data_IF_133563543904
#
_entry.id   IF_133563543904
#
_cell.length_a   1.000
_cell.length_b   1.000
_cell.length_c   1.000
_cell.angle_alpha   90.00
_cell.angle_beta   90.00
_cell.angle_gamma   90.00
#
_symmetry.space_group_name_H-M   'P 1'
#
loop_
_entity.id
_entity.type
_entity.pdbx_description
1 polymer ?
#
# COMPACT_ATOMS: atom_id res chain seq x y z
N UNK A 1 -6.07 -9.40 -13.82
CA UNK A 1 -5.89 -7.98 -13.95
C UNK A 1 -5.42 -7.46 -14.97
N UNK A 2 -3.49 -7.72 -14.64
CA UNK A 2 -2.69 -6.98 -15.57
C UNK A 2 -3.58 -6.71 -16.73
N UNK A 3 -4.02 -7.74 -18.00
CA UNK A 3 -4.18 -7.87 -19.21
C UNK A 3 -5.52 -7.06 -19.01
N UNK A 4 -6.48 -6.57 -18.13
CA UNK A 4 -7.57 -5.98 -18.11
C UNK A 4 -7.39 -4.77 -17.99
N UNK A 5 -5.54 -4.28 -17.12
CA UNK A 5 -5.58 -2.62 -16.99
C UNK A 5 -4.54 -2.48 -17.91
N UNK A 6 -3.66 -2.79 -18.80
CA UNK A 6 -3.19 -2.92 -20.07
C UNK A 6 -4.57 -2.85 -21.25
N UNK A 7 -5.32 -3.07 -21.63
CA UNK A 7 -6.70 -3.12 -22.36
C UNK A 7 -7.43 -1.79 -22.27
N UNK A 8 -7.29 -1.24 -21.09
CA UNK A 8 -7.23 -0.02 -20.52
C UNK A 8 -6.45 1.04 -20.51
N UNK A 9 -5.35 0.90 -21.66
CA UNK A 9 -4.10 1.90 -21.60
C UNK A 9 -3.74 2.13 -20.49
N UNK A 10 -4.23 1.62 -19.12
CA UNK A 10 -3.18 1.19 -18.05
C UNK A 10 -2.25 0.91 -17.82
N UNK A 11 -1.36 1.20 -16.63
CA UNK A 11 -0.02 0.79 -15.79
C UNK A 11 -0.57 -0.48 -14.78
N UNK A 12 0.13 -1.22 -14.50
CA UNK A 12 -0.35 -2.48 -13.38
C UNK A 12 0.97 -2.09 -12.80
N UNK A 13 0.52 -1.78 -11.53
CA UNK A 13 1.81 -1.97 -10.66
C UNK A 13 1.11 -2.91 -9.48
N UNK A 14 2.35 -3.53 -9.26
CA UNK A 14 2.28 -4.86 -8.13
C UNK A 14 2.30 -4.03 -6.32
N UNK A 15 1.60 -4.26 -5.64
CA UNK A 15 1.36 -4.10 -4.25
C UNK A 15 2.62 -5.04 -3.81
N UNK A 16 3.57 -5.21 -2.88
CA UNK A 16 4.33 -5.73 -2.26
C UNK A 16 3.85 -5.86 -1.28
N UNK A 17 4.00 -7.22 -0.32
CA UNK A 17 3.52 -7.09 1.26
C UNK A 17 4.39 -6.07 1.96
N UNK A 18 3.26 -6.28 3.32
CA UNK A 18 3.42 -5.46 4.65
C UNK A 18 5.04 -5.65 5.15
N UNK A 19 4.88 -7.25 5.41
CA UNK A 19 5.55 -7.97 6.33
C UNK A 19 6.37 -8.72 5.26
N UNK A 20 7.72 -9.47 4.82
CA UNK A 20 8.33 -10.11 3.78
C UNK A 20 8.91 -11.19 4.80
N UNK A 21 8.82 -12.47 5.27
CA UNK A 21 9.66 -13.28 6.45
C UNK A 21 10.68 -13.95 5.15
N UNK A 22 11.78 -14.48 5.68
CA UNK A 22 12.81 -15.53 5.16
C UNK A 22 11.81 -16.81 4.85
N UNK A 23 10.79 -17.31 5.13
CA UNK A 23 10.30 -18.97 4.55
C UNK A 23 9.59 -18.59 3.27
N UNK A 24 9.07 -17.18 3.26
CA UNK A 24 7.95 -16.58 2.39
C UNK A 24 8.64 -15.75 0.89
N UNK A 25 9.84 -15.47 0.94
CA UNK A 25 10.69 -14.66 0.52
C UNK A 25 10.74 -15.71 -0.81
N UNK A 26 11.05 -16.69 -0.78
CA UNK A 26 11.42 -17.37 -2.57
C UNK A 26 10.60 -17.64 -3.07
N UNK A 27 8.93 -17.95 -2.14
CA UNK A 27 7.93 -18.00 -2.66
C UNK A 27 7.20 -16.30 -3.41
N UNK A 28 7.56 -15.73 -2.59
CA UNK A 28 7.26 -14.26 -3.77
C UNK A 28 8.02 -14.14 -4.57
N UNK A 29 9.28 -14.13 -4.28
CA UNK A 29 10.51 -14.00 -5.57
C UNK A 29 9.82 -14.79 -7.16
N UNK A 30 9.68 -16.07 -6.49
CA UNK A 30 9.02 -16.91 -7.71
C UNK A 30 7.91 -16.51 -8.41
N UNK A 31 6.77 -15.90 -7.39
CA UNK A 31 5.66 -15.21 -7.90
C UNK A 31 5.69 -14.15 -8.71
N UNK A 32 6.63 -13.39 -8.44
CA UNK A 32 6.48 -12.14 -8.96
C UNK A 32 7.28 -12.22 -10.49
N UNK A 33 8.41 -12.90 -10.72
CA UNK A 33 9.36 -13.79 -11.56
C UNK A 33 8.23 -13.84 -12.95
N UNK A 34 7.50 -14.38 -12.58
CA UNK A 34 6.25 -14.99 -13.61
C UNK A 34 5.36 -13.60 -14.17
N UNK A 35 5.62 -12.87 -13.51
CA UNK A 35 4.48 -11.54 -13.59
C UNK A 35 5.72 -10.70 -14.20
N UNK A 36 6.99 -10.66 -14.07
CA UNK A 36 7.59 -9.57 -14.69
C UNK A 36 7.42 -8.69 -15.88
N UNK A 37 6.90 -9.60 -17.06
CA UNK A 37 6.34 -9.24 -18.50
C UNK A 37 5.13 -8.34 -18.32
N UNK A 38 4.24 -8.66 -17.61
CA UNK A 38 3.28 -7.97 -17.18
C UNK A 38 2.87 -6.95 -16.15
N UNK A 39 4.15 -6.93 -15.30
CA UNK A 39 4.23 -5.92 -14.51
C UNK A 39 4.92 -4.76 -14.81
N UNK A 40 4.27 -3.45 -14.24
CA UNK A 40 5.31 -2.09 -15.27
C UNK A 40 5.46 -1.23 -13.89
N UNK A 41 5.25 -1.51 -12.53
CA UNK A 41 5.66 -1.34 -11.39
C UNK A 41 5.55 -1.42 -10.14
N UNK A 42 6.19 -1.46 -8.93
CA UNK A 42 5.91 -1.87 -7.70
C UNK A 42 5.41 -0.81 -6.75
N UNK A 43 4.47 -1.25 -5.92
CA UNK A 43 4.35 -0.16 -4.51
C UNK A 43 5.26 -1.00 -3.70
N UNK A 44 6.40 -0.03 -3.04
CA UNK A 44 6.59 -0.89 -2.04
C UNK A 44 6.37 -0.32 -0.70
N UNK A 45 6.52 -1.46 0.30
CA UNK A 45 6.48 -0.94 1.55
C UNK A 45 7.18 -1.41 2.74
N UNK A 46 8.47 -1.77 2.28
CA UNK A 46 9.38 -2.07 3.17
C UNK A 46 11.09 -2.09 2.23
N UNK A 47 11.92 -1.50 2.96
CA UNK A 47 13.51 -1.72 2.24
C UNK A 47 13.81 -3.10 2.00
N UNK A 48 13.37 -4.15 3.28
CA UNK A 48 14.03 -5.80 2.13
C UNK A 48 12.98 -5.83 0.66
N UNK A 49 12.06 -5.10 0.77
CA UNK A 49 11.25 -6.07 -0.34
C UNK A 49 12.36 -5.08 -1.17
N UNK A 50 12.18 -3.83 -1.58
CA UNK A 50 12.85 -2.88 -2.31
C UNK A 50 14.58 -3.56 -2.77
N UNK A 51 14.98 -3.86 -2.03
CA UNK A 51 16.64 -4.59 -2.13
C UNK A 51 16.08 -6.46 -2.38
N UNK A 52 15.32 -6.86 -2.36
CA UNK A 52 14.93 -8.00 -2.97
C UNK A 52 14.58 -7.63 -4.15
N UNK A 53 13.88 -7.01 -4.81
CA UNK A 53 13.41 -6.80 -5.99
C UNK A 53 15.19 -5.92 -6.97
N UNK A 54 15.65 -5.72 -6.31
CA UNK A 54 17.05 -4.61 -7.10
C UNK A 54 17.78 -5.88 -7.57
N UNK A 55 18.25 -6.62 -6.32
CA UNK A 55 19.18 -7.76 -6.36
C UNK A 55 18.68 -9.12 -6.84
N UNK A 56 17.71 -9.17 -7.55
CA UNK A 56 16.92 -10.01 -8.73
C UNK A 56 17.00 -9.46 -10.14
N UNK A 57 17.46 -8.22 -9.95
CA UNK A 57 17.29 -7.84 -11.62
C UNK A 57 15.83 -7.48 -12.07
N UNK A 58 14.99 -6.63 -11.15
CA UNK A 58 14.07 -6.03 -11.41
C UNK A 58 14.20 -4.95 -11.47
N UNK A 59 13.88 -3.94 -12.39
CA UNK A 59 14.66 -2.72 -12.92
C UNK A 59 13.44 -1.39 -12.86
N UNK A 60 11.51 -2.01 -12.87
CA UNK A 60 10.70 -1.71 -13.42
C UNK A 60 10.70 -0.62 -11.94
N UNK A 61 10.08 0.65 -12.27
CA UNK A 61 9.57 1.62 -11.54
C UNK A 61 9.35 1.15 -9.94
N UNK A 62 9.69 1.71 -8.93
CA UNK A 62 9.29 1.76 -7.79
C UNK A 62 8.61 3.11 -7.12
N UNK A 63 7.10 2.88 -6.28
CA UNK A 63 6.45 3.69 -5.57
C UNK A 63 6.52 3.49 -4.09
N UNK A 64 7.15 4.26 -3.15
CA UNK A 64 6.92 3.81 -2.19
C UNK A 64 5.67 4.01 -1.06
N UNK A 65 5.41 3.17 -0.30
CA UNK A 65 3.82 3.52 -0.10
C UNK A 65 3.79 4.08 0.92
N UNK A 66 2.95 4.60 1.68
CA UNK A 66 2.71 5.79 2.69
C UNK A 66 3.60 5.31 4.13
N UNK A 67 3.69 3.85 4.18
CA UNK A 67 4.28 3.51 5.60
C UNK A 67 5.41 3.54 5.71
N UNK A 68 6.08 3.99 4.23
CA UNK A 68 7.51 4.24 4.28
C UNK A 68 8.05 5.60 5.24
N UNK A 69 7.01 6.51 5.38
CA UNK A 69 7.17 7.32 6.09
C UNK A 69 7.83 8.92 5.78
N UNK A 70 7.53 8.56 4.53
CA UNK A 70 8.68 10.25 3.54
C UNK A 70 8.07 11.55 4.79
N UNK A 71 8.20 11.73 6.09
CA UNK A 71 7.38 12.90 6.53
C UNK A 71 8.85 14.67 6.21
N UNK A 72 9.81 14.35 5.38
CA UNK A 72 10.48 15.23 5.21
C UNK A 72 11.52 15.67 4.25
N UNK A 73 11.93 16.45 3.86
CA UNK A 73 12.71 16.87 2.42
C UNK A 73 13.99 15.77 2.54
N UNK A 74 14.65 15.63 4.28
CA UNK A 74 15.66 14.92 4.02
C UNK A 74 15.77 13.14 3.62
N UNK A 75 14.32 13.08 4.06
CA UNK A 75 14.05 11.67 3.84
C UNK A 75 13.34 11.26 2.13
N UNK A 76 13.20 12.58 1.59
CA UNK A 76 12.51 12.29 0.49
C UNK A 76 13.76 12.65 -0.75
N UNK A 77 14.93 13.17 -0.39
CA UNK A 77 15.81 13.15 -1.24
C UNK A 77 16.79 11.69 -1.07
N UNK A 78 16.39 10.72 0.03
CA UNK A 78 16.90 9.54 0.18
C UNK A 78 16.45 8.96 -0.97
N UNK A 79 15.06 8.36 -0.62
CA UNK A 79 13.75 7.60 -1.40
C UNK A 79 14.19 8.19 -3.08
N UNK A 80 14.12 9.50 -3.40
CA UNK A 80 14.50 9.55 -4.56
C UNK A 80 15.68 8.97 -5.25
N UNK A 81 16.42 8.66 -4.84
CA UNK A 81 17.76 8.12 -5.01
C UNK A 81 17.38 6.44 -5.36
N UNK A 82 16.44 6.16 -4.51
CA UNK A 82 16.29 4.38 -4.72
C UNK A 82 14.27 4.43 -5.98
N UNK A 83 13.83 5.22 -5.40
CA UNK A 83 12.32 4.81 -6.05
C UNK A 83 12.33 6.15 -6.63
N UNK A 84 11.11 5.65 -7.64
CA UNK A 84 10.55 6.86 -8.81
C UNK A 84 9.64 7.41 -8.63
N UNK A 85 8.72 7.31 -7.82
CA UNK A 85 7.54 8.59 -6.85
C UNK A 85 6.88 7.73 -5.30
N UNK A 86 6.78 8.60 -4.89
CA UNK A 86 5.99 8.55 -3.30
C UNK A 86 4.81 9.07 -2.76
N UNK A 87 4.01 7.53 -2.23
CA UNK A 87 2.98 8.27 -1.28
C UNK A 87 3.52 8.99 -0.08
N UNK A 88 2.57 10.17 0.00
CA UNK A 88 2.53 11.18 1.05
C UNK A 88 2.27 9.76 2.47
N UNK A 89 2.49 10.18 3.85
CA UNK A 89 2.28 10.04 4.77
C UNK A 89 1.26 10.17 5.53
N UNK A 90 -0.42 9.62 5.49
CA UNK A 90 -1.41 9.88 5.83
C UNK A 90 -1.30 10.85 7.15
N UNK A 91 -0.45 10.59 7.87
CA UNK A 91 -0.43 11.62 8.98
C UNK A 91 -0.01 13.20 8.68
N UNK A 92 1.03 13.70 7.83
CA UNK A 92 0.95 14.67 6.98
C UNK A 92 -0.16 15.89 7.03
N UNK A 93 -0.20 16.97 7.94
CA UNK A 93 -1.51 17.87 7.32
C UNK A 93 -1.16 18.72 6.10
N UNK A 94 -1.65 19.30 5.91
CA UNK A 94 -1.73 20.49 4.67
C UNK A 94 -0.60 21.34 4.31
N UNK A 95 -0.46 21.97 6.02
CA UNK A 95 0.83 22.83 6.07
C UNK A 95 2.43 22.03 6.00
N UNK A 96 2.36 21.26 6.08
CA UNK A 96 3.73 20.00 6.06
C UNK A 96 3.27 19.81 4.68
N UNK A 97 2.63 19.21 3.70
CA UNK A 97 2.67 19.33 2.73
C UNK A 97 3.46 19.91 1.65
N UNK A 98 2.52 21.13 1.70
CA UNK A 98 3.08 22.63 0.99
C UNK A 98 4.80 22.94 1.64
N UNK A 99 5.01 22.31 2.40
CA UNK A 99 6.09 23.00 2.60
C UNK A 99 7.61 21.58 2.25
N UNK A 100 6.86 20.62 1.84
CA UNK A 100 7.99 19.28 0.90
C UNK A 100 8.25 20.18 -0.67
N UNK A 101 9.34 20.18 -0.41
CA UNK A 101 9.92 20.15 -2.25
C UNK A 101 9.99 18.86 -2.80
N UNK A 102 9.95 17.87 -2.34
CA UNK A 102 9.94 16.42 -2.65
C UNK A 102 8.26 16.32 -3.33
N UNK A 103 7.13 16.79 -3.45
CA UNK A 103 5.38 16.75 -3.27
C UNK A 103 5.57 16.20 -4.58
N UNK A 104 6.56 17.10 -5.60
CA UNK A 104 6.11 17.25 -7.15
C UNK A 104 5.64 15.55 -7.69
N UNK A 105 6.71 14.61 -7.26
CA UNK A 105 6.83 13.57 -7.49
C UNK A 105 6.02 12.34 -6.27
N UNK A 106 5.20 12.93 -5.77
CA UNK A 106 4.66 12.25 -4.95
C UNK A 106 2.88 11.92 -4.99
N UNK A 107 2.42 11.20 -4.65
CA UNK A 107 0.36 10.72 -5.25
C UNK A 107 0.07 11.26 -3.30
N UNK A 108 -0.72 11.30 -3.10
CA UNK A 108 -1.57 11.54 -1.28
C UNK A 108 -2.86 10.44 -1.84
N UNK A 109 -3.24 9.57 -0.63
CA UNK A 109 -4.43 8.81 -0.54
C UNK A 109 -5.91 9.47 0.00
N UNK A 110 -6.43 10.05 -1.25
CA UNK A 110 -7.46 10.72 -0.60
C UNK A 110 -9.05 10.10 -0.63
N UNK A 111 -8.72 8.64 -0.51
CA UNK A 111 -9.49 7.92 -0.32
C UNK A 111 -9.73 6.01 0.38
N UNK A 112 -10.24 5.72 0.96
CA UNK A 112 -9.75 4.14 1.42
C UNK A 112 -9.27 4.02 3.37
N UNK A 113 -9.89 2.84 3.46
CA UNK A 113 -9.89 1.85 4.61
C UNK A 113 -8.18 2.31 4.85
N UNK A 114 -8.11 2.70 5.93
CA UNK A 114 -6.56 2.66 6.61
C UNK A 114 -6.06 1.76 7.38
N UNK A 115 -4.78 0.98 6.75
CA UNK A 115 -4.37 -0.07 8.52
C UNK A 115 -3.73 0.90 9.42
N UNK A 116 -4.93 0.34 10.74
CA UNK A 116 -4.90 0.67 12.08
C UNK A 116 -3.17 0.02 12.28
N UNK A 117 -3.39 -1.05 12.18
CA UNK A 117 -2.40 -2.24 12.36
C UNK A 117 -2.35 -2.82 11.28
N UNK A 118 -0.56 -3.06 11.34
CA UNK A 118 0.00 -4.55 10.64
C UNK A 118 0.68 -5.35 11.40
N UNK A 119 -0.40 -6.47 11.84
CA UNK A 119 -0.18 -7.89 13.40
C UNK A 119 0.77 -8.55 12.04
N UNK A 120 2.15 -8.51 12.58
CA UNK A 120 2.83 -10.19 12.44
C UNK A 120 2.49 -11.14 13.07
N UNK A 121 1.58 -11.27 13.72
CA UNK A 121 1.07 -12.67 14.71
C UNK A 121 -0.43 -12.59 13.96
N UNK A 122 -0.56 -13.67 13.54
CA UNK A 122 -1.57 -14.05 12.39
C UNK A 122 -2.93 -14.48 13.52
N UNK A 123 -4.11 -13.51 13.85
CA UNK A 123 -5.23 -13.89 14.63
C UNK A 123 -5.82 -15.56 14.53
N UNK A 124 -6.03 -15.89 12.82
CA UNK A 124 -6.95 -17.03 12.85
C UNK A 124 -5.59 -18.45 13.65
N UNK A 125 -4.12 -18.21 12.99
CA UNK A 125 -3.21 -19.08 14.21
C UNK A 125 -3.00 -19.10 15.44
N UNK A 126 -3.34 -18.33 15.85
CA UNK A 126 -3.04 -17.88 17.38
C UNK A 126 -4.87 -18.47 18.16
N UNK A 127 -5.61 -18.22 17.23
CA UNK A 127 -6.70 -18.65 18.06
C UNK A 127 -7.09 -20.71 17.46
N UNK A 128 -6.12 -20.63 16.85
CA UNK A 128 -6.44 -22.23 16.73
C UNK A 128 -7.13 -22.38 15.41
N UNK A 129 -7.90 -21.35 14.69
CA UNK A 129 -8.69 -21.31 13.95
C UNK A 129 -8.09 -21.35 12.39
N UNK A 130 -6.99 -21.60 11.98
CA UNK A 130 -6.35 -21.24 10.54
C UNK A 130 -6.83 -22.45 9.77
N UNK A 131 -7.30 -21.91 8.88
CA UNK A 131 -7.73 -22.89 7.19
C UNK A 131 -6.68 -22.66 6.29
N UNK A 132 -5.95 -21.66 6.37
CA UNK A 132 -4.69 -21.44 5.25
C UNK A 132 -5.11 -20.38 3.94
N UNK A 133 -6.53 -20.08 4.40
CA UNK A 133 -7.02 -19.25 3.51
C UNK A 133 -7.34 -17.64 3.79
N UNK A 134 -7.13 -16.89 2.80
CA UNK A 134 -7.42 -15.74 2.78
C UNK A 134 -8.86 -15.23 2.79
N UNK A 135 -9.03 -14.24 3.51
CA UNK A 135 -10.19 -13.70 3.78
C UNK A 135 -10.47 -12.78 4.91
N UNK A 136 -11.79 -12.14 4.99
CA UNK A 136 -11.96 -11.11 6.05
C UNK A 136 -12.34 -11.06 7.34
N UNK A 137 -12.31 -11.13 8.43
CA UNK A 137 -12.93 -11.02 9.34
C UNK A 137 -13.41 -9.55 10.35
N UNK A 138 -14.51 -9.90 11.06
CA UNK A 138 -14.82 -8.42 11.78
C UNK A 138 -14.30 -8.81 13.66
N UNK A 139 -13.31 -7.46 13.91
CA UNK A 139 -13.03 -7.58 15.78
C UNK A 139 -13.85 -6.47 16.18
N UNK A 140 -14.54 -7.08 16.92
CA UNK A 140 -15.35 -6.13 17.92
C UNK A 140 -14.78 -5.36 18.88
N UNK A 141 -14.57 -3.87 19.34
CA UNK A 141 -13.94 -3.67 20.76
C UNK A 141 -15.07 -2.95 22.10
N UNK A 142 -14.85 -2.94 22.87
CA UNK A 142 -15.48 -3.10 23.84
C UNK A 142 -16.50 -1.99 23.81
N UNK A 143 -16.89 -0.70 22.63
CA UNK A 143 -17.51 0.21 22.43
C UNK A 143 -18.33 -0.37 21.49
N UNK A 144 -18.52 -1.44 20.83
CA UNK A 144 -19.20 -2.21 20.17
C UNK A 144 -18.77 -1.50 18.51
N UNK A 145 -17.44 -1.11 18.18
CA UNK A 145 -16.88 -0.92 17.17
C UNK A 145 -16.29 -2.10 16.26
N UNK A 146 -16.25 -1.92 15.00
CA UNK A 146 -16.07 -3.34 14.23
C UNK A 146 -15.14 -3.03 13.28
N UNK A 147 -13.90 -3.44 13.74
CA UNK A 147 -13.06 -3.30 12.51
C UNK A 147 -12.42 -4.37 11.58
N UNK A 148 -12.25 -4.07 10.26
CA UNK A 148 -12.14 -5.16 9.28
C UNK A 148 -10.98 -5.73 9.65
N UNK A 149 -10.72 -6.74 9.38
CA UNK A 149 -9.80 -7.16 9.42
C UNK A 149 -9.02 -8.66 8.45
N UNK A 150 -7.87 -8.07 7.38
CA UNK A 150 -7.82 -8.47 6.18
C UNK A 150 -6.53 -9.61 6.50
N UNK A 151 -6.87 -11.23 6.71
CA UNK A 151 -5.88 -11.85 6.87
C UNK A 151 -4.98 -12.27 5.59
N UNK A 152 -3.97 -11.75 5.71
CA UNK A 152 -2.70 -11.77 4.67
C UNK A 152 -1.87 -13.21 4.39
N UNK A 153 -3.07 -14.44 4.02
CA UNK A 153 -2.67 -15.83 4.60
C UNK A 153 -1.38 -16.16 3.74
N UNK A 154 -0.93 -15.47 2.48
CA UNK A 154 0.22 -16.15 1.98
C UNK A 154 1.88 -15.80 2.56
N UNK A 155 1.19 -14.34 3.73
CA UNK A 155 2.51 -13.71 4.45
C UNK A 155 2.51 -14.45 5.54
N UNK A 156 1.08 -14.93 6.54
CA UNK A 156 0.76 -14.83 7.45
C UNK A 156 0.93 -13.48 8.47
N UNK A 157 0.23 -13.14 7.81
CA UNK A 157 -0.20 -11.54 8.67
C UNK A 157 -1.07 -11.12 8.92
N UNK A 158 -1.73 -10.25 9.54
CA UNK A 158 -2.79 -9.15 9.18
C UNK A 158 -2.63 -8.09 9.10
N UNK A 159 -3.94 -7.37 8.40
CA UNK A 159 -3.90 -5.93 8.12
C UNK A 159 -5.69 -5.42 9.53
N UNK A 160 -5.43 -4.75 9.98
CA UNK A 160 -6.53 -4.54 10.93
C UNK A 160 -6.93 -2.71 10.68
N UNK A 161 -7.99 -2.73 10.16
CA UNK A 161 -8.29 -1.49 9.26
C UNK A 161 -9.02 -0.51 10.16
N UNK A 162 -9.39 0.50 9.96
CA UNK A 162 -9.93 1.81 10.56
C UNK A 162 -12.12 1.33 9.96
N UNK A 163 -12.23 1.69 11.35
CA UNK A 163 -14.24 1.78 11.14
C UNK A 163 -14.23 2.24 9.82
N UNK A 164 -13.99 3.77 9.86
CA UNK A 164 -14.72 4.69 8.56
C UNK A 164 -13.49 4.61 8.06
N UNK A 165 -13.47 4.75 6.51
CA UNK A 165 -12.58 5.50 5.10
C UNK A 165 -12.03 6.72 5.44
N UNK A 166 -10.42 6.89 5.07
CA UNK A 166 -10.16 8.30 4.60
C UNK A 166 -11.05 9.07 4.00
N UNK A 167 -11.84 10.36 3.62
CA UNK A 167 -12.60 10.31 2.52
C UNK A 167 -11.98 12.03 2.72
N UNK A 168 -11.07 12.24 1.69
CA UNK A 168 -10.62 13.45 1.49
C UNK A 168 -11.28 14.47 -0.23
N UNK A 169 -12.01 14.09 -0.75
CA UNK A 169 -12.41 14.30 -2.33
C UNK A 169 -12.91 15.42 -2.18
N UNK A 170 -13.56 15.90 -1.04
CA UNK A 170 -14.21 17.70 -0.80
C UNK A 170 -12.73 18.52 -1.18
N UNK A 171 -11.81 18.27 -1.05
CA UNK A 171 -10.57 18.80 -1.24
C UNK A 171 -9.45 18.80 -1.85
N UNK A 172 -9.91 18.03 -3.12
CA UNK A 172 -8.88 17.54 -3.79
C UNK A 172 -8.63 18.69 -4.93
N UNK A 173 -9.27 20.10 -5.00
CA UNK A 173 -8.61 21.27 -5.29
C UNK A 173 -7.63 21.51 -5.11
N UNK A 174 -7.54 21.43 -3.49
CA UNK A 174 -6.61 22.13 -2.75
C UNK A 174 -5.34 21.27 -2.41
N UNK A 175 -5.38 20.26 -2.66
CA UNK A 175 -4.69 19.25 -2.83
C UNK A 175 -3.70 19.20 -3.57
N UNK A 176 -4.44 19.20 -4.77
CA UNK A 176 -3.93 19.80 -6.29
C UNK A 176 -2.98 20.55 -6.52
N UNK A 177 -3.18 22.15 -5.98
CA UNK A 177 -2.98 23.39 -5.94
C UNK A 177 -1.47 23.05 -4.52
N UNK A 178 -1.33 22.04 -3.90
CA UNK A 178 -0.09 21.76 -3.38
C UNK A 178 1.05 21.14 -3.86
N UNK A 179 1.13 20.88 -5.09
CA UNK A 179 2.06 20.62 -6.20
C UNK A 179 2.21 18.84 -6.06
N UNK A 180 0.80 18.23 -5.62
CA UNK A 180 1.25 17.15 -5.72
C UNK A 180 1.06 16.33 -6.98
N UNK A 181 1.67 15.42 -7.41
CA UNK A 181 1.82 14.67 -8.81
C UNK A 181 0.13 13.95 -9.16
N UNK A 182 -0.23 13.48 -7.90
CA UNK A 182 -0.71 12.37 -7.73
C UNK A 182 -1.90 12.47 -7.07
N UNK A 183 -3.04 11.64 -6.68
CA UNK A 183 -3.84 11.07 -6.21
C UNK A 183 -4.36 9.52 -5.90
N UNK A 184 -4.08 9.14 -5.04
CA UNK A 184 -4.63 7.46 -4.62
C UNK A 184 -6.54 7.25 -4.05
N UNK A 185 -6.96 6.32 -4.44
CA UNK A 185 -7.69 5.88 -4.45
C UNK A 185 -7.93 4.09 -3.93
N UNK A 186 -7.91 4.00 -2.32
CA UNK A 186 -7.41 2.72 -2.13
C UNK A 186 -8.49 1.84 -1.48
N UNK A 187 -9.19 0.96 -2.50
CA UNK A 187 -10.14 0.30 -2.12
C UNK A 187 -9.62 -0.88 -1.69
N UNK A 188 -10.38 -1.27 -0.98
CA UNK A 188 -10.42 -2.99 0.12
C UNK A 188 -11.35 -3.91 -0.33
N UNK A 189 -12.65 -3.96 0.40
CA UNK A 189 -13.96 -4.82 -0.07
C UNK A 189 -14.84 -4.13 0.06
N UNK A 190 -14.79 -2.99 -0.93
CA UNK A 190 -15.72 -2.25 -1.26
C UNK A 190 -16.45 -2.99 -2.65
N UNK A 191 -17.66 -3.15 -2.71
CA UNK A 191 -18.36 -3.55 -4.35
C UNK A 191 -18.44 -2.25 -4.91
N UNK A 192 -18.50 -2.75 -6.58
CA UNK A 192 -18.64 -2.09 -8.03
C UNK A 192 -19.67 -1.03 -7.43
N UNK A 193 -20.39 -1.43 -7.02
CA UNK A 193 -21.63 -0.69 -6.20
C UNK A 193 -21.80 0.57 -5.06
N UNK A 194 -20.57 0.21 -4.23
CA UNK A 194 -20.27 1.57 -3.42
C UNK A 194 -18.87 2.53 -4.32
N UNK A 195 -18.27 1.86 -5.17
CA UNK A 195 -17.23 2.86 -5.96
C UNK A 195 -17.82 3.53 -7.33
N UNK A 196 -19.37 3.43 -7.58
CA UNK A 196 -19.83 4.22 -8.58
C UNK A 196 -20.47 5.35 -7.55
#
# INVERSE_FOLDING_TARGET
>A
AAAMTHGAGKEFYLAMPYILRNDTKKQCLSKIQKLKSTTDGFLVRNMETLLMLRKAGFDQPCISDYNMYCMNDRAGRVYEQMMDQMTLPVELNRREIAGLQSAVNSEMIVYGYQPLMVSAQCLMKTTGKCTKEPGYYELEDRRHKKFLVHNVCAFCYNLIYNTVPLYLMDVLDEATESGIGGVRLQFVNETGDTVR
#
